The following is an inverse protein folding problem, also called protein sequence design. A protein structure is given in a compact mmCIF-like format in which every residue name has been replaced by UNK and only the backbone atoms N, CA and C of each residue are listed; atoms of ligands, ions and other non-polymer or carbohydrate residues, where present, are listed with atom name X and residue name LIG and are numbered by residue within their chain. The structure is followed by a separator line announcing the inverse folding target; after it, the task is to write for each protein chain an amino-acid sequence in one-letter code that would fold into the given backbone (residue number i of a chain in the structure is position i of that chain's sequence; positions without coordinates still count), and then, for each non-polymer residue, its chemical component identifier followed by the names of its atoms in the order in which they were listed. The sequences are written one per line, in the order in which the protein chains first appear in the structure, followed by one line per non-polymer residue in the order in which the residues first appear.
data_IF_215458951094
#
_entry.id   IF_215458951094
#
_cell.length_a   1.000
_cell.length_b   1.000
_cell.length_c   1.000
_cell.angle_alpha   90.00
_cell.angle_beta   90.00
_cell.angle_gamma   90.00
#
_symmetry.space_group_name_H-M   'P 1'
#
loop_
_entity.id
_entity.type
_entity.pdbx_description
1 polymer ?
#
# COMPACT_ATOMS: atom_id res chain seq x y z
N UNK A 1 2.65 66.90 -33.43
CA UNK A 1 3.45 65.75 -33.76
C UNK A 1 2.43 64.67 -33.36
N UNK A 2 1.76 63.78 -34.37
CA UNK A 2 0.82 62.75 -33.78
C UNK A 2 1.33 61.46 -33.67
N UNK A 3 1.70 61.49 -32.57
CA UNK A 3 2.14 59.72 -32.20
C UNK A 3 0.92 58.65 -32.62
N UNK A 4 1.37 57.84 -33.84
CA UNK A 4 0.87 57.03 -34.33
C UNK A 4 0.71 56.07 -33.13
N UNK A 5 -0.60 55.27 -32.28
CA UNK A 5 -0.12 54.22 -32.09
C UNK A 5 0.07 52.86 -32.71
N UNK A 6 0.80 52.46 -32.71
CA UNK A 6 1.11 50.71 -32.90
C UNK A 6 0.21 50.05 -32.32
N UNK A 7 -1.17 49.20 -32.32
CA UNK A 7 -1.72 48.43 -32.04
C UNK A 7 -1.07 47.10 -32.38
N UNK A 8 -0.13 46.52 -31.26
CA UNK A 8 0.42 45.57 -31.88
C UNK A 8 -0.79 44.16 -31.68
N UNK A 9 -1.32 44.16 -33.13
CA UNK A 9 -1.86 42.64 -33.27
C UNK A 9 -1.32 41.53 -32.86
N UNK A 10 -2.25 40.10 -32.06
CA UNK A 10 -1.40 38.95 -32.58
C UNK A 10 -1.40 38.08 -33.50
N UNK A 11 0.24 37.97 -33.80
CA UNK A 11 0.66 37.55 -34.99
C UNK A 11 -0.13 36.06 -34.91
N UNK A 12 -0.63 35.15 -36.59
CA UNK A 12 -0.69 33.74 -36.38
C UNK A 12 0.23 32.87 -35.95
N UNK A 13 1.76 33.25 -36.57
CA UNK A 13 2.70 32.48 -36.13
C UNK A 13 2.76 32.10 -34.52
N UNK A 14 2.56 33.74 -33.89
CA UNK A 14 2.80 33.64 -32.00
C UNK A 14 1.56 32.39 -31.81
N UNK A 15 0.48 33.01 -32.39
CA UNK A 15 -1.05 31.43 -31.57
C UNK A 15 -0.27 30.12 -32.45
N UNK A 16 0.71 29.87 -33.34
CA UNK A 16 0.97 28.25 -33.86
C UNK A 16 2.07 28.14 -32.60
N UNK A 17 3.06 28.90 -32.25
CA UNK A 17 3.79 28.39 -31.66
C UNK A 17 3.47 28.76 -29.74
N UNK A 18 2.56 29.61 -29.58
CA UNK A 18 2.20 29.13 -28.31
C UNK A 18 1.27 28.12 -28.09
N UNK A 19 0.67 27.43 -29.28
CA UNK A 19 -0.51 26.18 -28.93
C UNK A 19 0.24 24.98 -29.10
N UNK A 20 1.32 24.91 -29.95
CA UNK A 20 2.47 23.62 -29.59
C UNK A 20 2.89 23.56 -28.02
N UNK A 21 3.83 24.92 -27.73
CA UNK A 21 4.39 24.72 -26.24
C UNK A 21 2.98 24.01 -25.26
N UNK A 22 1.76 25.11 -25.60
CA UNK A 22 0.96 24.77 -24.54
C UNK A 22 0.36 22.96 -24.34
N UNK A 23 0.21 22.53 -25.98
CA UNK A 23 -0.28 21.19 -26.00
C UNK A 23 1.01 20.08 -25.55
N UNK A 24 2.50 20.41 -25.79
CA UNK A 24 3.60 19.69 -25.05
C UNK A 24 3.95 19.82 -23.62
N UNK A 25 3.27 20.70 -23.18
CA UNK A 25 3.45 20.85 -21.85
C UNK A 25 2.36 20.54 -21.22
N UNK A 26 0.88 20.95 -21.57
CA UNK A 26 0.08 19.56 -20.98
C UNK A 26 0.09 18.36 -21.12
N UNK A 27 0.46 17.40 -22.21
CA UNK A 27 0.75 16.04 -22.67
C UNK A 27 1.66 15.46 -21.33
N UNK A 28 2.68 16.65 -21.22
CA UNK A 28 4.00 16.25 -19.91
C UNK A 28 3.23 16.13 -18.44
N UNK A 29 2.07 17.32 -18.03
CA UNK A 29 1.70 17.46 -17.06
C UNK A 29 0.64 16.71 -16.87
N UNK A 30 -0.68 15.89 -17.57
CA UNK A 30 -0.65 14.87 -17.17
C UNK A 30 -0.53 13.55 -17.38
N UNK A 31 0.64 13.40 -17.71
CA UNK A 31 1.20 12.25 -17.95
C UNK A 31 1.63 11.76 -15.96
N UNK A 32 2.54 13.16 -15.91
CA UNK A 32 2.86 13.30 -14.15
C UNK A 32 1.81 13.17 -13.35
N UNK A 33 0.96 13.65 -13.43
CA UNK A 33 -0.49 13.46 -12.19
C UNK A 33 -0.82 12.35 -12.56
N UNK A 34 -1.22 11.80 -13.70
CA UNK A 34 -1.48 9.65 -13.74
C UNK A 34 -0.47 9.18 -12.80
N UNK A 35 0.80 9.63 -13.14
CA UNK A 35 1.93 8.45 -12.25
C UNK A 35 1.73 9.08 -11.10
N UNK A 36 1.52 9.53 -10.74
CA UNK A 36 1.66 10.35 -8.97
C UNK A 36 1.00 9.84 -8.45
N UNK A 37 -0.41 9.96 -9.28
CA UNK A 37 -1.66 9.65 -8.28
C UNK A 37 -1.91 8.34 -7.95
N UNK A 38 -1.26 7.43 -9.17
CA UNK A 38 -0.72 5.81 -9.42
C UNK A 38 0.02 5.59 -7.84
N UNK A 39 1.02 5.99 -7.92
CA UNK A 39 1.75 6.23 -6.61
C UNK A 39 1.15 6.36 -5.37
N UNK A 40 0.75 7.43 -4.87
CA UNK A 40 -0.06 7.76 -3.75
C UNK A 40 -0.91 7.06 -3.28
N UNK A 41 -1.58 6.85 -4.28
CA UNK A 41 -2.59 5.56 -4.15
C UNK A 41 -1.93 4.16 -3.54
N UNK A 42 -1.15 3.42 -4.19
CA UNK A 42 -0.05 2.36 -3.67
C UNK A 42 0.48 2.71 -2.65
N UNK A 43 0.64 4.13 -2.19
CA UNK A 43 1.27 4.20 -1.25
C UNK A 43 0.17 4.38 0.25
N UNK A 44 -0.96 4.71 0.00
CA UNK A 44 -1.90 4.82 1.07
C UNK A 44 -2.52 3.46 1.45
N UNK A 45 -2.78 2.42 0.25
CA UNK A 45 -3.07 0.71 0.48
C UNK A 45 -1.93 0.54 1.43
N UNK A 46 -0.41 0.53 1.27
CA UNK A 46 0.65 0.28 2.10
C UNK A 46 0.62 0.37 3.55
N UNK A 47 0.31 2.29 3.21
CA UNK A 47 0.39 2.50 5.13
C UNK A 47 -1.11 1.59 6.06
N UNK A 48 -1.72 1.88 5.16
CA UNK A 48 -3.14 1.13 5.78
C UNK A 48 -3.25 -0.66 5.86
N UNK A 49 -2.59 -1.13 5.20
CA UNK A 49 -2.13 -2.28 5.41
C UNK A 49 -1.16 -2.47 6.63
N UNK A 50 -0.21 -1.49 6.76
CA UNK A 50 0.80 -1.44 7.87
C UNK A 50 -0.12 -1.36 9.30
N UNK A 51 -1.14 -0.23 9.16
CA UNK A 51 -1.57 -0.19 10.55
C UNK A 51 -2.43 -1.40 11.13
N UNK A 52 -2.60 -2.14 9.99
CA UNK A 52 -3.98 -3.23 10.59
C UNK A 52 -3.13 -4.64 10.56
N UNK A 53 -2.03 -4.60 10.07
CA UNK A 53 -0.96 -5.59 10.82
C UNK A 53 -0.27 -4.90 12.15
N UNK A 54 -0.10 -3.59 12.46
CA UNK A 54 0.32 -3.38 13.60
C UNK A 54 -0.82 -3.73 14.63
N UNK A 55 -1.80 -3.83 14.65
CA UNK A 55 -3.33 -4.16 15.12
C UNK A 55 -3.17 -5.07 15.50
N UNK A 56 -3.24 -6.18 14.34
CA UNK A 56 -2.96 -7.09 14.63
C UNK A 56 -1.83 -7.77 15.53
N UNK A 57 -0.92 -7.05 15.03
CA UNK A 57 0.38 -7.66 16.39
C UNK A 57 0.72 -7.64 17.56
N UNK A 58 -0.12 -6.27 17.66
CA UNK A 58 -0.47 -5.89 19.08
C UNK A 58 -1.59 -6.60 20.07
N UNK A 59 -2.95 -7.36 18.92
CA UNK A 59 -3.32 -7.91 19.71
C UNK A 59 -2.78 -9.56 20.10
N UNK A 60 -2.22 -9.94 18.72
CA UNK A 60 -1.16 -11.42 19.20
C UNK A 60 -0.32 -11.09 20.66
N UNK A 61 0.47 -9.95 20.56
CA UNK A 61 1.29 -9.83 21.24
C UNK A 61 0.51 -9.79 22.94
N UNK A 62 -0.70 -8.96 23.14
CA UNK A 62 -1.39 -8.92 24.23
C UNK A 62 -1.91 -10.61 24.66
N UNK A 63 -2.26 -11.31 23.73
CA UNK A 63 -2.59 -12.52 23.83
C UNK A 63 -1.45 -13.39 24.47
N UNK A 64 -0.45 -13.57 23.43
CA UNK A 64 0.65 -14.08 24.15
C UNK A 64 1.24 -13.94 25.90
N UNK A 65 1.35 -12.74 26.36
CA UNK A 65 1.05 -11.84 27.21
C UNK A 65 0.57 -12.29 28.69
N UNK A 66 -1.19 -12.70 28.31
CA UNK A 66 -1.74 -13.51 29.04
C UNK A 66 -1.57 -14.70 29.56
N UNK A 67 -0.76 -15.48 28.78
CA UNK A 67 -0.34 -17.21 28.97
C UNK A 67 -1.10 -18.13 28.77
N UNK A 68 -2.42 -17.64 28.66
CA UNK A 68 -3.49 -18.73 28.53
C UNK A 68 -3.48 -18.70 26.67
N UNK A 69 -2.38 -19.11 25.85
CA UNK A 69 -2.77 -19.26 24.44
C UNK A 69 -3.78 -21.39 24.56
N UNK A 70 -4.57 -21.31 23.43
CA UNK A 70 -5.13 -22.54 23.37
C UNK A 70 -3.95 -23.57 22.99
N UNK A 71 -4.32 -24.56 22.38
CA UNK A 71 -3.37 -25.44 21.58
C UNK A 71 -3.63 -25.16 20.19
N UNK A 72 -4.32 -24.97 19.59
CA UNK A 72 -4.95 -24.26 18.27
C UNK A 72 -4.01 -22.90 18.29
N UNK A 73 -4.34 -22.20 18.87
CA UNK A 73 -3.30 -20.48 19.26
C UNK A 73 -1.93 -20.70 19.08
N UNK A 74 -1.23 -21.85 19.54
CA UNK A 74 -0.21 -22.03 19.27
C UNK A 74 0.29 -22.55 17.95
N UNK A 75 -1.01 -22.98 17.10
CA UNK A 75 -0.06 -23.88 16.23
C UNK A 75 -0.39 -22.78 14.71
N UNK A 76 -0.46 -21.36 15.39
CA UNK A 76 -0.44 -19.94 13.90
C UNK A 76 -2.04 -20.27 13.17
N UNK A 77 -2.03 -19.37 12.72
CA UNK A 77 -3.25 -19.46 11.43
C UNK A 77 -3.17 -19.42 10.12
N UNK A 78 -2.80 -20.07 9.51
CA UNK A 78 -2.50 -20.54 8.28
C UNK A 78 -3.79 -20.07 6.98
N UNK A 79 -4.65 -20.12 7.74
CA UNK A 79 -6.34 -20.18 6.63
C UNK A 79 -6.36 -18.06 6.66
N UNK A 80 -6.08 -17.72 7.87
CA UNK A 80 -5.81 -16.20 7.60
C UNK A 80 -6.50 -15.42 7.68
N UNK A 81 -6.99 -14.61 8.40
CA UNK A 81 -7.95 -13.35 8.72
C UNK A 81 -8.53 -12.26 7.63
N UNK A 82 -8.98 -13.01 7.05
CA UNK A 82 -9.46 -11.54 5.88
C UNK A 82 -10.06 -10.30 6.17
N UNK A 83 -9.40 -9.55 5.90
CA UNK A 83 -9.75 -7.94 6.73
C UNK A 83 -10.21 -7.37 4.44
N UNK A 84 -10.38 -6.24 4.61
CA UNK A 84 -10.41 -5.50 3.42
C UNK A 84 -9.60 -3.73 4.05
N UNK A 85 -9.04 -3.74 2.79
CA UNK A 85 -8.10 -2.35 3.44
C UNK A 85 -9.01 -1.23 2.21
N UNK A 86 -9.44 -1.28 1.37
CA UNK A 86 -10.12 -0.61 0.61
C UNK A 86 -11.35 -0.89 0.56
N UNK A 87 -12.37 -0.14 0.79
CA UNK A 87 -13.73 -0.43 0.41
C UNK A 87 -14.58 -0.83 1.79
N UNK A 88 -15.86 -1.71 1.52
CA UNK A 88 -16.26 -3.01 2.24
C UNK A 88 -16.90 -3.98 1.12
N UNK A 89 -17.32 -4.87 2.39
CA UNK A 89 -18.15 -5.93 1.67
C UNK A 89 -19.16 -5.65 0.78
N UNK A 90 -19.02 -5.90 -0.88
CA UNK A 90 -19.94 -5.84 -1.68
C UNK A 90 -20.25 -4.65 -2.40
N UNK A 91 -18.69 -3.33 -2.21
CA UNK A 91 -18.39 -2.13 -2.76
C UNK A 91 -17.89 -2.92 -4.62
N UNK A 92 -18.16 -1.85 -4.98
CA UNK A 92 -17.68 -2.13 -6.37
C UNK A 92 -16.09 -2.05 -6.68
N UNK A 93 -15.34 -1.34 -5.72
CA UNK A 93 -14.00 -1.53 -5.95
C UNK A 93 -13.74 -1.86 -3.99
N UNK A 94 -12.88 -2.93 -4.17
CA UNK A 94 -12.38 -3.33 -2.77
C UNK A 94 -10.88 -3.87 -2.94
N UNK A 95 -10.01 -3.57 -2.22
CA UNK A 95 -8.73 -4.46 -1.69
C UNK A 95 -8.29 -5.44 -0.46
N UNK A 96 -9.07 -6.54 -1.10
CA UNK A 96 -8.78 -7.59 0.00
C UNK A 96 -7.38 -8.24 0.62
N UNK A 97 -7.19 -8.22 1.69
CA UNK A 97 -6.33 -8.84 2.17
C UNK A 97 -6.74 -10.27 3.22
N UNK A 98 -5.52 -10.62 3.67
CA UNK A 98 -5.59 -11.50 4.68
C UNK A 98 -3.86 -11.42 5.39
N UNK A 99 -4.66 -11.27 6.77
CA UNK A 99 -3.49 -11.25 7.78
C UNK A 99 -3.21 -12.70 8.73
N UNK A 100 -1.94 -12.90 9.02
CA UNK A 100 -1.64 -14.55 9.20
C UNK A 100 -0.69 -14.10 10.37
N UNK A 101 -0.70 -15.27 11.43
CA UNK A 101 0.40 -15.59 12.55
C UNK A 101 1.19 -16.65 12.76
N UNK A 102 2.69 -16.40 13.18
CA UNK A 102 3.14 -18.01 13.17
C UNK A 102 3.61 -17.49 15.10
N UNK A 103 3.58 -18.86 15.62
CA UNK A 103 4.07 -18.64 17.09
C UNK A 103 5.09 -19.69 17.57
N UNK A 104 6.32 -19.30 17.22
CA UNK A 104 7.42 -20.18 17.49
C UNK A 104 7.84 -20.12 19.15
N UNK A 105 7.85 -21.28 19.67
CA UNK A 105 8.56 -21.38 21.45
C UNK A 105 9.66 -21.75 21.07
N UNK A 106 10.28 -20.12 22.17
CA UNK A 106 11.79 -20.12 22.36
C UNK A 106 12.29 -21.32 23.20
N UNK A 107 13.52 -21.59 23.54
CA UNK A 107 14.24 -22.49 24.22
C UNK A 107 14.04 -21.59 25.84
N UNK A 108 14.19 -22.17 26.96
CA UNK A 108 14.49 -21.51 28.16
C UNK A 108 15.70 -21.53 28.34
N UNK A 109 16.91 -21.63 27.55
CA UNK A 109 18.05 -21.37 27.61
C UNK A 109 18.36 -20.43 27.03
N UNK A 110 19.17 -19.06 27.24
CA UNK A 110 19.47 -18.12 26.75
C UNK A 110 20.85 -17.66 26.69
N UNK A 111 21.71 -16.79 25.85
CA UNK A 111 22.76 -16.26 25.96
C UNK A 111 23.26 -15.31 27.55
N UNK A 112 21.95 -15.15 27.71
CA UNK A 112 21.92 -14.36 29.22
C UNK A 112 21.83 -15.30 30.48
N UNK A 113 21.48 -16.87 30.24
CA UNK A 113 21.27 -17.98 31.21
C UNK A 113 19.84 -18.39 31.35
N UNK A 114 19.63 -19.66 32.16
CA UNK A 114 18.62 -20.32 31.64
C UNK A 114 17.06 -19.35 32.59
N UNK A 115 16.11 -19.42 31.82
CA UNK A 115 14.86 -18.41 31.93
C UNK A 115 13.36 -19.50 31.97
N UNK A 116 12.89 -19.39 33.66
CA UNK A 116 11.59 -20.17 33.60
C UNK A 116 10.35 -19.45 32.52
N UNK A 117 10.70 -18.35 31.94
CA UNK A 117 9.60 -17.53 31.16
C UNK A 117 9.09 -18.48 30.13
N UNK A 118 7.85 -18.25 29.78
CA UNK A 118 7.29 -19.08 28.48
C UNK A 118 7.73 -17.55 27.40
N UNK A 119 8.96 -18.05 26.74
CA UNK A 119 9.16 -16.84 25.02
C UNK A 119 8.84 -17.91 24.27
N UNK A 120 7.93 -16.80 23.03
CA UNK A 120 7.19 -17.36 21.89
C UNK A 120 7.94 -15.90 20.91
N UNK A 121 8.49 -16.92 19.69
CA UNK A 121 8.54 -15.39 18.93
C UNK A 121 7.27 -15.48 18.13
N UNK A 122 6.98 -14.15 17.96
CA UNK A 122 5.98 -13.88 17.22
C UNK A 122 5.72 -13.28 15.73
N UNK A 123 5.72 -14.30 14.60
CA UNK A 123 5.66 -13.40 13.28
C UNK A 123 4.32 -13.18 12.92
N UNK A 124 4.26 -12.08 12.10
CA UNK A 124 3.35 -11.59 11.88
C UNK A 124 3.14 -11.14 10.32
N UNK A 125 2.67 -11.61 8.90
CA UNK A 125 2.60 -10.72 7.87
C UNK A 125 1.38 -10.59 7.23
N UNK A 126 1.16 -10.07 6.63
CA UNK A 126 0.31 -9.42 5.07
C UNK A 126 0.25 -10.13 4.03
N UNK A 127 -0.82 -10.21 3.19
CA UNK A 127 -1.01 -10.57 1.84
C UNK A 127 -2.02 -10.01 1.42
N UNK A 128 -1.90 -9.39 0.27
CA UNK A 128 -2.88 -8.12 -0.50
C UNK A 128 -2.61 -8.56 -1.64
N UNK A 129 -3.50 -8.20 -3.25
CA UNK A 129 -3.72 -8.20 -4.03
C UNK A 129 -4.32 -6.95 -4.48
N UNK A 130 -3.39 -5.92 -5.03
CA UNK A 130 -4.07 -4.80 -5.86
C UNK A 130 -3.87 -5.00 -7.48
N UNK A 131 -5.14 -4.78 -7.63
CA UNK A 131 -5.38 -4.79 -9.41
C UNK A 131 -5.61 -3.95 -9.91
N UNK A 132 -4.82 -2.71 -9.33
CA UNK A 132 -4.63 -1.11 -9.81
C UNK A 132 -3.76 -0.58 -10.50
N UNK A 133 -2.74 -1.97 -9.45
CA UNK A 133 -0.65 -1.57 -9.61
C UNK A 133 -0.30 -1.97 -11.06
N UNK A 134 -0.91 -2.72 -11.72
CA UNK A 134 -0.66 -3.50 -12.90
C UNK A 134 -0.85 -2.47 -14.05
N UNK A 135 0.50 -2.43 -15.46
CA UNK A 135 0.01 -1.87 -16.45
C UNK A 135 -1.10 -3.11 -17.19
N UNK A 136 -2.10 -2.12 -17.76
CA UNK A 136 -3.28 -3.23 -18.07
C UNK A 136 -2.91 -3.61 -19.71
N UNK A 137 -1.49 -4.74 -19.61
CA UNK A 137 -1.39 -5.53 -20.12
C UNK A 137 -1.73 -6.95 -19.65
N UNK A 138 -2.80 -8.15 -21.14
CA UNK A 138 -2.79 -9.25 -20.83
C UNK A 138 -1.98 -10.41 -20.20
N UNK A 139 -0.81 -9.85 -19.92
CA UNK A 139 0.25 -10.95 -19.38
C UNK A 139 0.84 -10.56 -17.87
N UNK A 140 0.44 -9.37 -17.56
CA UNK A 140 0.69 -8.86 -16.10
C UNK A 140 -0.20 -9.75 -14.99
N UNK A 141 0.86 -10.99 -14.45
CA UNK A 141 0.24 -12.06 -13.93
C UNK A 141 -0.14 -10.93 -12.54
N UNK A 142 -0.55 -11.96 -11.34
CA UNK A 142 -1.01 -10.97 -9.89
C UNK A 142 -0.18 -10.71 -9.24
N UNK A 143 0.39 -9.69 -9.05
CA UNK A 143 1.46 -9.00 -8.51
C UNK A 143 0.56 -9.49 -6.69
N UNK A 144 1.21 -10.29 -6.01
CA UNK A 144 1.07 -10.21 -4.53
C UNK A 144 2.16 -10.00 -3.82
N UNK A 145 2.14 -8.77 -2.84
CA UNK A 145 2.37 -7.88 -2.01
C UNK A 145 2.54 -8.92 -0.43
N UNK A 146 3.92 -8.82 0.07
CA UNK A 146 3.95 -9.11 1.38
C UNK A 146 4.77 -8.62 1.98
N UNK A 147 4.06 -8.47 3.18
CA UNK A 147 5.24 -7.75 4.28
C UNK A 147 4.80 -7.90 5.15
#
# INVERSE_FOLDING_TARGET
MNLKQSYSGVSFIEVMTATVIISITCIGLLMGVVHARGELHSLEVRERATEELLNYMEYWKGRVADGGLSATERAGDFDGKEIYLVGSRGARYTIKAKLYYDLNRLNGSTDYGITDFSRFELICWIEWIDYFTTPPSRYAGNVKYER
#
